data_IF_194662340124
#
_entry.id   IF_194662340124
#
_cell.length_a   1.000
_cell.length_b   1.000
_cell.length_c   1.000
_cell.angle_alpha   90.00
_cell.angle_beta   90.00
_cell.angle_gamma   90.00
#
_symmetry.space_group_name_H-M   'P 1'
#
loop_
_entity.id
_entity.type
_entity.pdbx_description
1 polymer ?
#
# COMPACT_ATOMS: atom_id res chain seq x y z
N UNK A 1 21.65 10.15 0.12
CA UNK A 1 20.50 10.91 0.15
C UNK A 1 20.84 11.86 -0.67
N UNK A 2 19.59 12.08 -1.51
CA UNK A 2 19.31 12.72 -2.71
C UNK A 2 18.75 13.54 -1.97
N UNK A 3 19.16 14.97 -2.99
CA UNK A 3 18.85 16.21 -2.77
C UNK A 3 17.06 16.24 -2.74
N UNK A 4 16.10 16.77 -2.08
CA UNK A 4 14.81 16.64 -2.38
C UNK A 4 14.62 18.00 -4.06
N UNK A 5 14.00 17.69 -4.77
CA UNK A 5 13.27 18.78 -5.98
C UNK A 5 13.07 20.04 -5.27
N UNK A 6 13.62 21.14 -6.00
CA UNK A 6 12.95 22.52 -5.33
C UNK A 6 11.30 22.26 -5.26
N UNK A 7 10.29 21.45 -5.98
CA UNK A 7 9.04 21.55 -5.58
C UNK A 7 8.93 20.86 -4.13
N UNK A 8 9.47 19.78 -3.92
CA UNK A 8 10.00 19.01 -2.86
C UNK A 8 9.81 19.76 -1.32
N UNK A 9 11.09 20.48 -1.54
CA UNK A 9 11.27 21.39 -0.61
C UNK A 9 10.36 22.34 0.15
N UNK A 10 9.60 23.05 -0.94
CA UNK A 10 8.22 23.85 -0.78
C UNK A 10 7.57 23.00 -0.46
N UNK A 11 6.89 22.06 -0.57
CA UNK A 11 6.03 20.61 -0.12
C UNK A 11 6.36 21.08 1.29
N UNK A 12 7.31 20.70 1.94
CA UNK A 12 7.25 20.61 3.06
C UNK A 12 7.49 21.52 3.54
N UNK A 13 7.51 22.60 3.75
CA UNK A 13 7.31 23.68 4.21
C UNK A 13 5.72 24.27 4.09
N UNK A 14 5.15 24.12 3.12
CA UNK A 14 3.51 24.09 3.30
C UNK A 14 3.41 23.24 4.58
N UNK A 15 3.69 21.43 4.47
CA UNK A 15 3.04 20.48 5.46
C UNK A 15 3.39 21.00 6.47
N UNK A 16 4.74 21.11 6.96
CA UNK A 16 4.92 21.91 8.13
C UNK A 16 4.43 22.77 9.27
N UNK A 17 3.62 23.91 8.21
CA UNK A 17 3.20 25.11 9.21
C UNK A 17 1.37 24.93 8.45
N UNK A 18 1.23 24.03 7.57
CA UNK A 18 -0.34 23.98 7.61
C UNK A 18 -1.27 22.50 7.59
N UNK A 19 -0.24 21.64 8.08
CA UNK A 19 -1.12 20.54 8.64
C UNK A 19 -2.17 20.40 9.20
N UNK A 20 -2.19 21.14 10.09
CA UNK A 20 -3.35 21.13 11.03
C UNK A 20 -4.79 21.50 10.59
N UNK A 21 -4.61 22.09 9.03
CA UNK A 21 -5.93 23.23 8.08
C UNK A 21 -6.30 21.37 7.42
N UNK A 22 -7.47 21.30 7.46
CA UNK A 22 -8.54 20.46 6.61
C UNK A 22 -8.21 21.37 4.87
N UNK A 23 -8.01 22.13 5.28
CA UNK A 23 -8.71 23.41 3.67
C UNK A 23 -7.38 24.16 3.81
N UNK A 24 -6.68 24.18 2.76
CA UNK A 24 -5.53 25.46 2.15
C UNK A 24 -5.77 25.92 1.76
N UNK A 25 -5.87 27.28 1.75
CA UNK A 25 -5.91 28.42 1.07
C UNK A 25 -5.21 28.82 0.03
N UNK A 26 -4.98 29.54 -1.22
CA UNK A 26 -3.85 30.13 -2.03
C UNK A 26 -3.31 31.26 -1.12
N UNK A 27 -4.24 31.80 -0.57
CA UNK A 27 -3.86 33.07 0.39
C UNK A 27 -2.63 32.27 1.85
N UNK A 28 -3.08 31.25 2.37
CA UNK A 28 -1.95 30.49 2.84
C UNK A 28 -1.13 30.12 3.19
N UNK A 29 -0.65 29.62 1.63
CA UNK A 29 0.31 29.38 0.25
C UNK A 29 1.46 30.65 0.47
N UNK A 30 0.45 31.43 -0.23
CA UNK A 30 1.23 32.89 -0.33
C UNK A 30 2.10 33.38 0.89
N UNK A 31 1.67 33.04 1.78
CA UNK A 31 2.17 33.67 3.22
C UNK A 31 3.40 33.52 3.33
N UNK A 32 3.86 31.63 3.44
CA UNK A 32 4.85 31.00 3.01
C UNK A 32 5.82 31.36 2.74
N UNK A 33 5.50 31.76 1.06
CA UNK A 33 6.28 32.65 0.53
C UNK A 33 6.49 34.07 0.03
N UNK A 34 6.50 34.91 0.70
CA UNK A 34 6.71 36.56 0.51
C UNK A 34 7.66 36.75 -0.51
N UNK A 35 8.38 36.49 -1.06
CA UNK A 35 9.53 36.37 -1.87
C UNK A 35 8.74 36.37 -3.36
N UNK A 36 7.78 35.08 -3.62
CA UNK A 36 7.35 34.67 -5.10
C UNK A 36 6.53 35.93 -5.44
N UNK A 37 6.38 36.03 -6.39
CA UNK A 37 5.09 36.73 -7.21
C UNK A 37 3.60 36.11 -7.40
N UNK A 38 2.39 36.16 -7.16
CA UNK A 38 1.28 36.15 -7.54
C UNK A 38 1.32 34.55 -8.81
N UNK A 39 1.90 34.99 -10.00
CA UNK A 39 2.26 33.95 -10.94
C UNK A 39 2.63 32.72 -10.48
N UNK A 40 4.07 33.00 -9.60
CA UNK A 40 5.07 32.01 -9.36
C UNK A 40 4.32 31.07 -8.45
N UNK A 41 3.10 31.77 -7.16
CA UNK A 41 2.76 30.98 -6.74
C UNK A 41 2.19 30.03 -7.12
N UNK A 42 0.62 30.79 -8.23
CA UNK A 42 -0.17 29.72 -9.08
C UNK A 42 0.47 28.61 -9.65
N UNK A 43 1.73 28.79 -10.02
CA UNK A 43 2.56 27.69 -10.92
C UNK A 43 3.16 27.27 -9.88
N UNK A 44 3.44 27.05 -8.60
CA UNK A 44 3.72 26.30 -7.67
C UNK A 44 2.67 25.38 -7.30
N UNK A 45 1.56 25.87 -6.88
CA UNK A 45 0.41 24.75 -6.93
C UNK A 45 -0.47 24.24 -7.76
N UNK A 46 -0.02 24.93 -9.03
CA UNK A 46 -0.42 24.14 -10.05
C UNK A 46 0.94 22.66 -10.16
N UNK A 47 2.20 22.68 -9.92
CA UNK A 47 3.15 21.70 -10.21
C UNK A 47 2.51 20.93 -8.87
N UNK A 48 2.70 21.56 -7.96
CA UNK A 48 1.74 20.24 -6.46
C UNK A 48 0.68 19.54 -6.70
N UNK A 49 -0.37 20.02 -7.14
CA UNK A 49 -1.33 19.13 -8.01
C UNK A 49 -1.26 18.69 -9.05
N UNK A 50 -0.48 18.77 -9.74
CA UNK A 50 0.00 18.26 -11.02
C UNK A 50 0.75 17.06 -10.81
N UNK A 51 1.39 17.04 -9.75
CA UNK A 51 2.09 15.59 -9.09
C UNK A 51 1.86 15.46 -7.91
N UNK A 52 0.30 15.81 -7.59
CA UNK A 52 -0.15 15.30 -6.91
C UNK A 52 0.54 15.30 -5.18
N UNK A 53 1.00 16.66 -4.90
CA UNK A 53 1.39 16.85 -3.48
C UNK A 53 0.34 17.65 -2.55
N UNK A 54 -0.46 18.06 -3.28
CA UNK A 54 -1.65 18.31 -2.80
C UNK A 54 -2.94 18.20 -3.87
N UNK A 55 -4.41 18.28 -3.59
CA UNK A 55 -5.62 17.80 -3.93
C UNK A 55 -6.26 18.91 -3.92
N UNK A 56 -6.97 19.41 -5.08
CA UNK A 56 -8.20 20.79 -5.30
C UNK A 56 -8.93 19.88 -4.80
N UNK A 57 -9.84 20.93 -3.83
CA UNK A 57 -11.08 20.56 -3.45
C UNK A 57 -12.32 21.34 -4.01
N UNK A 58 -11.67 23.00 -4.23
CA UNK A 58 -12.69 23.63 -4.98
C UNK A 58 -11.62 25.05 -5.78
N UNK A 59 -12.21 25.80 -6.53
CA UNK A 59 -11.48 27.36 -6.61
C UNK A 59 -10.94 27.58 -5.58
N UNK A 60 -9.52 28.10 -5.60
CA UNK A 60 -8.53 28.63 -4.73
C UNK A 60 -8.51 28.02 -3.31
N UNK A 61 -8.95 26.61 -3.34
CA UNK A 61 -8.87 25.35 -2.11
C UNK A 61 -8.57 24.54 -2.22
N UNK A 62 -7.62 23.88 -1.31
CA UNK A 62 -6.86 22.69 -1.85
C UNK A 62 -6.85 21.80 0.01
N UNK A 63 -6.56 20.53 -0.29
CA UNK A 63 -5.88 20.12 1.04
C UNK A 63 -4.57 19.45 0.36
N UNK A 64 -4.03 19.01 1.82
CA UNK A 64 -2.24 18.40 1.58
C UNK A 64 -3.09 16.98 0.99
N UNK A 65 -2.37 16.65 0.29
CA UNK A 65 -2.51 15.18 -0.49
C UNK A 65 -1.53 14.32 0.26
N UNK A 66 -2.02 14.16 1.48
CA UNK A 66 -1.20 13.37 2.78
C UNK A 66 -0.73 11.52 1.69
N UNK A 67 -1.53 11.38 0.70
CA UNK A 67 -0.62 10.63 -0.19
C UNK A 67 0.69 10.90 -1.05
N UNK A 68 1.11 11.99 -1.27
CA UNK A 68 2.14 11.68 -1.37
C UNK A 68 3.50 12.84 -0.01
N UNK A 69 2.87 13.44 1.00
CA UNK A 69 3.77 13.62 2.12
C UNK A 69 3.41 12.47 3.10
N UNK A 70 2.68 11.56 2.90
CA UNK A 70 3.11 10.61 3.18
C UNK A 70 3.07 8.84 2.55
N UNK A 71 3.45 9.57 1.57
CA UNK A 71 3.96 8.26 0.50
C UNK A 71 5.42 7.88 1.11
N UNK A 72 5.98 7.63 2.45
CA UNK A 72 6.70 7.01 2.96
C UNK A 72 5.76 5.61 2.73
N UNK A 73 5.76 4.94 2.28
CA UNK A 73 5.26 3.53 2.35
C UNK A 73 6.45 2.93 3.60
N UNK A 74 5.64 2.70 4.63
CA UNK A 74 6.97 2.10 6.24
C UNK A 74 7.16 0.46 5.45
N UNK A 75 8.06 0.90 5.05
CA UNK A 75 8.88 -0.75 4.77
C UNK A 75 9.72 -1.09 6.11
N UNK A 76 9.12 -1.96 6.70
CA UNK A 76 10.36 -2.50 7.64
C UNK A 76 11.52 -2.60 7.27
N UNK A 77 12.03 -2.82 8.41
CA UNK A 77 13.44 -2.77 8.21
C UNK A 77 14.21 -4.52 7.43
N UNK A 78 13.25 -5.18 7.31
CA UNK A 78 13.81 -6.77 6.48
C UNK A 78 12.84 -6.52 4.79
N UNK A 79 12.00 -5.91 4.60
CA UNK A 79 11.73 -5.19 3.47
C UNK A 79 12.89 -4.62 2.81
N UNK A 80 13.47 -3.00 3.44
CA UNK A 80 14.36 -2.51 3.09
C UNK A 80 15.97 -3.46 2.81
N UNK A 81 15.99 -4.28 3.64
CA UNK A 81 17.14 -4.97 3.14
C UNK A 81 17.33 -5.81 2.30
N UNK A 82 16.10 -6.28 2.10
CA UNK A 82 15.37 -7.51 0.81
C UNK A 82 15.21 -6.50 -0.09
N UNK A 83 15.08 -5.15 -0.30
CA UNK A 83 14.93 -4.55 -1.17
C UNK A 83 16.55 -4.10 -1.58
N UNK A 84 17.20 -3.61 -1.11
CA UNK A 84 18.80 -3.67 -1.22
C UNK A 84 19.05 -4.63 -1.97
N UNK A 85 19.20 -5.73 -2.03
CA UNK A 85 19.90 -7.13 -2.03
C UNK A 85 19.09 -7.44 -3.39
N UNK A 86 18.00 -7.53 -3.57
CA UNK A 86 17.25 -7.30 -4.97
C UNK A 86 17.56 -7.21 -5.88
N UNK A 87 17.36 -5.64 -5.39
CA UNK A 87 17.97 -4.21 -6.41
C UNK A 87 19.48 -4.78 -6.80
N UNK A 88 20.75 -4.86 -6.08
CA UNK A 88 21.86 -5.49 -6.17
C UNK A 88 21.99 -6.09 -7.51
N UNK A 89 20.83 -7.36 -7.29
CA UNK A 89 20.98 -8.50 -8.26
C UNK A 89 20.65 -8.24 -9.81
N UNK A 90 19.84 -6.96 -9.47
CA UNK A 90 18.75 -6.79 -10.46
C UNK A 90 17.62 -7.52 -11.03
N UNK A 91 16.66 -7.66 -9.28
CA UNK A 91 15.72 -8.82 -10.23
C UNK A 91 14.28 -8.10 -10.27
N UNK A 92 13.54 -8.55 -10.48
CA UNK A 92 11.74 -7.63 -10.82
C UNK A 92 11.16 -8.05 -9.51
N UNK A 93 10.61 -7.25 -8.76
CA UNK A 93 10.41 -7.52 -7.34
C UNK A 93 9.02 -6.53 -7.25
N UNK A 94 8.16 -6.75 -6.02
CA UNK A 94 7.40 -5.74 -5.81
C UNK A 94 7.26 -6.20 -4.03
N UNK A 95 7.02 -5.37 -2.73
CA UNK A 95 6.84 -5.35 -1.54
C UNK A 95 5.03 -4.95 -1.77
N UNK A 96 4.30 -5.69 -0.87
CA UNK A 96 2.87 -5.50 -0.63
C UNK A 96 2.42 -5.97 0.92
N UNK A 97 1.05 -5.89 0.87
CA UNK A 97 0.53 -6.17 2.42
C UNK A 97 0.94 -5.36 3.28
N UNK A 98 1.11 -5.82 4.39
CA UNK A 98 0.77 -4.69 5.71
C UNK A 98 1.86 -3.46 5.81
N UNK A 99 3.05 -3.95 5.44
CA UNK A 99 4.26 -2.62 5.00
C UNK A 99 3.70 -1.49 4.66
N UNK A 100 2.40 -1.75 3.04
CA UNK A 100 1.91 -0.86 2.25
C UNK A 100 0.58 -0.11 3.74
N UNK A 101 -0.22 -1.42 3.71
CA UNK A 101 -1.44 -0.85 4.93
C UNK A 101 -1.34 -0.34 6.19
N UNK A 102 -0.15 -0.44 6.72
CA UNK A 102 0.36 -0.11 8.09
C UNK A 102 -0.42 1.16 9.05
N UNK A 103 -0.42 1.98 8.31
CA UNK A 103 -1.28 3.00 8.63
C UNK A 103 -2.53 3.22 8.79
N UNK A 104 -2.80 2.31 8.18
CA UNK A 104 -4.58 2.15 8.53
C UNK A 104 -4.84 1.06 9.58
N UNK A 105 -4.30 0.19 10.24
CA UNK A 105 -4.16 -0.90 11.28
C UNK A 105 -4.43 -0.14 12.09
N UNK A 106 -5.76 -0.86 12.74
CA UNK A 106 -5.80 -0.22 14.14
C UNK A 106 -4.65 -1.18 15.75
N UNK A 107 -4.47 -2.54 15.07
CA UNK A 107 -3.26 -3.00 15.88
C UNK A 107 -2.22 -2.91 14.65
N UNK A 108 -1.23 -2.20 15.05
CA UNK A 108 0.06 -3.04 14.37
C UNK A 108 1.15 -3.68 15.24
N UNK A 109 1.31 -4.87 14.13
CA UNK A 109 1.91 -5.74 14.74
C UNK A 109 3.18 -5.68 15.33
N UNK A 110 3.67 -6.03 15.87
CA UNK A 110 5.58 -5.84 15.80
C UNK A 110 6.41 -6.64 14.93
N UNK A 111 6.00 -7.72 14.44
CA UNK A 111 7.04 -8.28 13.96
C UNK A 111 5.65 -9.28 13.04
N UNK A 112 6.24 -9.07 11.37
CA UNK A 112 5.48 -9.93 10.79
C UNK A 112 6.16 -10.11 9.31
N UNK A 113 5.34 -10.72 8.56
CA UNK A 113 6.52 -11.96 7.52
C UNK A 113 6.22 -11.05 6.39
N UNK A 114 6.81 -10.32 5.59
CA UNK A 114 7.33 -9.16 4.65
C UNK A 114 6.33 -9.94 3.33
N UNK A 115 5.70 -9.77 2.67
CA UNK A 115 5.17 -10.09 1.66
C UNK A 115 5.62 -9.42 0.05
N UNK A 116 6.52 -10.54 -0.40
CA UNK A 116 7.08 -10.30 -1.62
C UNK A 116 6.74 -10.85 -2.68
N UNK A 117 6.52 -10.33 -3.93
CA UNK A 117 5.98 -10.98 -4.86
C UNK A 117 6.98 -10.63 -5.71
N UNK A 118 7.86 -11.77 -6.50
CA UNK A 118 8.34 -12.08 -7.66
C UNK A 118 8.23 -12.71 -8.84
N UNK A 119 9.11 -12.66 -10.14
CA UNK A 119 8.39 -13.22 -11.21
C UNK A 119 8.40 -14.41 -11.00
N UNK A 120 8.05 -14.76 -12.13
CA UNK A 120 8.04 -16.57 -12.18
C UNK A 120 9.21 -17.00 -12.70
N UNK A 121 9.45 -18.55 -12.26
CA UNK A 121 11.05 -19.13 -12.28
C UNK A 121 12.17 -18.35 -11.58
N UNK A 122 11.90 -17.10 -10.80
CA UNK A 122 13.46 -16.56 -9.95
C UNK A 122 13.06 -16.78 -8.61
N UNK A 123 12.02 -17.47 -8.15
CA UNK A 123 11.90 -17.65 -6.98
C UNK A 123 12.81 -18.42 -6.12
N UNK A 124 13.13 -19.91 -6.77
CA UNK A 124 14.74 -20.46 -5.96
C UNK A 124 15.98 -19.92 -5.92
N UNK A 125 15.93 -18.84 -7.29
CA UNK A 125 17.26 -18.22 -6.82
C UNK A 125 17.01 -17.33 -5.76
N UNK A 126 15.89 -16.07 -5.69
CA UNK A 126 15.77 -15.58 -4.65
C UNK A 126 16.12 -16.10 -3.04
N UNK A 127 15.16 -16.88 -2.89
CA UNK A 127 15.11 -17.74 -1.78
C UNK A 127 16.26 -18.15 -1.46
N UNK A 128 17.42 -18.53 -2.47
CA UNK A 128 18.85 -18.86 -2.15
C UNK A 128 19.59 -17.65 -1.30
N UNK A 129 19.33 -16.50 -2.46
CA UNK A 129 20.12 -15.60 -1.85
C UNK A 129 19.71 -15.11 -0.73
N UNK A 130 18.29 -15.08 -0.40
CA UNK A 130 17.88 -14.50 0.95
C UNK A 130 18.25 -15.32 2.01
N UNK A 131 18.42 -16.31 1.64
CA UNK A 131 19.24 -17.38 3.10
C UNK A 131 20.93 -17.20 2.91
N UNK A 132 21.12 -16.76 2.29
CA UNK A 132 22.32 -16.60 2.14
C UNK A 132 22.93 -15.53 2.94
N UNK A 133 22.00 -14.21 2.45
CA UNK A 133 22.42 -12.84 3.88
C UNK A 133 21.41 -13.49 5.12
N UNK A 134 21.04 -14.39 5.62
CA UNK A 134 20.27 -15.10 6.46
C UNK A 134 18.99 -14.54 6.83
N UNK A 135 18.32 -14.45 6.13
CA UNK A 135 17.11 -14.37 6.20
C UNK A 135 15.89 -15.18 5.40
N UNK A 136 15.05 -15.59 6.56
CA UNK A 136 14.33 -16.92 5.98
C UNK A 136 13.31 -16.67 5.28
N UNK A 137 13.41 -16.87 4.23
CA UNK A 137 12.23 -16.95 2.85
C UNK A 137 11.24 -18.16 2.56
N UNK A 138 9.88 -18.37 2.64
CA UNK A 138 9.67 -19.24 1.93
C UNK A 138 8.50 -18.82 0.93
N UNK A 139 8.04 -19.95 0.16
CA UNK A 139 6.90 -19.97 -1.08
C UNK A 139 5.33 -19.95 0.03
N UNK A 140 4.77 -19.11 -0.39
CA UNK A 140 3.59 -19.05 0.21
C UNK A 140 2.45 -20.15 0.10
N UNK A 141 2.77 -21.20 -1.11
CA UNK A 141 2.13 -22.31 -0.97
C UNK A 141 2.20 -23.01 0.18
N UNK A 142 4.17 -22.89 0.72
CA UNK A 142 4.60 -23.51 1.70
C UNK A 142 3.56 -23.21 2.94
N UNK A 143 3.07 -22.40 3.13
CA UNK A 143 2.26 -21.80 4.05
C UNK A 143 0.93 -22.61 4.58
N UNK A 144 0.16 -22.70 3.44
CA UNK A 144 -1.15 -23.80 3.36
C UNK A 144 -0.93 -25.06 3.65
N UNK A 145 0.47 -25.85 3.11
CA UNK A 145 0.67 -26.89 3.56
C UNK A 145 1.36 -27.51 4.50
N UNK A 146 1.87 -26.89 5.12
CA UNK A 146 3.17 -27.28 6.56
C UNK A 146 1.92 -27.06 7.65
N UNK A 147 1.87 -27.31 9.01
CA UNK A 147 1.56 -27.50 10.54
C UNK A 147 1.41 -26.03 10.80
N UNK A 148 0.60 -25.53 11.30
CA UNK A 148 0.66 -23.85 11.23
C UNK A 148 1.26 -23.35 12.48
N UNK A 149 1.55 -24.59 13.47
CA UNK A 149 2.29 -24.41 14.49
C UNK A 149 3.45 -24.28 13.88
N UNK A 150 4.37 -25.37 13.21
CA UNK A 150 5.79 -25.56 13.10
C UNK A 150 5.76 -24.03 11.72
N UNK A 151 5.08 -23.66 11.10
CA UNK A 151 5.60 -22.18 10.33
C UNK A 151 5.64 -21.37 11.72
N UNK A 152 4.83 -20.96 12.33
CA UNK A 152 4.83 -19.57 13.21
C UNK A 152 5.63 -19.93 14.09
N UNK A 153 6.07 -20.86 14.73
CA UNK A 153 6.63 -21.16 16.51
C UNK A 153 7.98 -21.31 15.80
N UNK A 154 8.29 -22.17 14.66
CA UNK A 154 9.89 -23.04 14.90
C UNK A 154 10.11 -22.02 13.14
N UNK A 155 9.61 -22.07 12.03
CA UNK A 155 10.29 -21.72 10.86
C UNK A 155 10.35 -19.99 10.81
N UNK A 156 9.45 -18.86 11.57
CA UNK A 156 8.98 -17.48 11.65
C UNK A 156 9.52 -17.16 10.71
N UNK A 157 9.04 -17.63 9.45
CA UNK A 157 9.60 -17.00 7.98
C UNK A 157 9.80 -15.21 7.93
N UNK A 158 10.92 -14.71 7.53
CA UNK A 158 11.21 -12.81 7.54
C UNK A 158 10.27 -12.98 6.59
N UNK A 159 10.55 -13.54 5.31
CA UNK A 159 9.73 -13.12 4.29
C UNK A 159 8.31 -14.02 3.71
N UNK A 160 7.80 -14.47 2.91
CA UNK A 160 6.87 -14.84 2.40
C UNK A 160 6.79 -14.62 0.78
N UNK A 161 7.04 -15.48 -0.31
CA UNK A 161 7.12 -15.12 -1.51
C UNK A 161 6.10 -15.73 -2.35
N UNK A 162 5.31 -14.39 -2.96
CA UNK A 162 4.61 -15.19 -4.02
C UNK A 162 5.02 -14.73 -5.18
N UNK A 163 4.58 -15.75 -6.56
CA UNK A 163 4.54 -15.72 -7.81
C UNK A 163 3.50 -14.43 -8.25
N UNK A 164 4.32 -14.20 -9.68
CA UNK A 164 3.37 -13.02 -10.36
C UNK A 164 4.01 -12.76 -11.73
N UNK A 165 3.15 -12.77 -12.67
CA UNK A 165 4.28 -12.27 -14.09
C UNK A 165 3.08 -10.43 -14.25
N UNK A 166 2.54 -10.11 -13.43
CA UNK A 166 1.75 -8.71 -13.35
C UNK A 166 2.42 -8.10 -12.11
N UNK A 167 2.73 -6.99 -12.78
CA UNK A 167 3.44 -5.93 -12.10
C UNK A 167 3.09 -4.71 -12.18
N UNK A 168 1.75 -4.68 -13.04
CA UNK A 168 0.58 -3.58 -12.79
C UNK A 168 0.27 -3.10 -11.21
N UNK A 169 0.21 -1.71 -11.24
CA UNK A 169 0.34 -1.53 -10.12
C UNK A 169 0.69 -1.10 -8.70
N UNK A 170 2.34 -1.50 -9.37
CA UNK A 170 3.26 -0.92 -8.43
C UNK A 170 3.94 -0.14 -8.93
N UNK A 171 4.41 0.58 -8.19
CA UNK A 171 5.93 1.60 -8.69
C UNK A 171 6.68 1.98 -7.39
N UNK A 172 7.95 1.89 -8.35
CA UNK A 172 9.50 1.71 -7.21
C UNK A 172 9.60 0.70 -6.19
N UNK A 173 9.04 -0.72 -6.65
CA UNK A 173 8.96 -2.30 -6.47
C UNK A 173 7.95 -2.02 -5.12
N UNK A 174 6.85 -1.27 -5.52
CA UNK A 174 5.71 -1.30 -4.23
C UNK A 174 4.76 -1.29 -4.59
N UNK A 175 3.71 -2.09 -4.06
CA UNK A 175 2.13 -2.06 -4.62
C UNK A 175 1.44 -0.31 -3.83
N UNK A 176 0.28 -0.59 -5.24
CA UNK A 176 -0.53 0.62 -4.20
C UNK A 176 -1.63 0.27 -3.44
N UNK A 177 -2.26 1.21 -2.50
CA UNK A 177 -2.63 0.78 -1.54
C UNK A 177 -3.80 -0.32 -1.56
N UNK A 178 -4.74 -0.32 -2.83
CA UNK A 178 -5.48 -1.12 -3.37
C UNK A 178 -4.96 -2.16 -3.83
N UNK A 179 -4.25 -2.35 -4.26
CA UNK A 179 -3.52 -3.83 -4.64
C UNK A 179 -3.12 -4.29 -3.39
N UNK A 180 -2.02 -3.76 -2.61
CA UNK A 180 -1.43 -4.27 -1.14
C UNK A 180 -2.84 -4.76 -0.26
N UNK A 181 -3.65 -4.50 -0.43
CA UNK A 181 -5.65 -4.52 0.14
C UNK A 181 -5.55 -5.87 0.12
N UNK A 182 -5.73 -6.15 -1.72
CA UNK A 182 -6.19 -7.52 -2.40
C UNK A 182 -4.95 -8.52 -2.25
N UNK A 183 -3.70 -7.97 -2.32
CA UNK A 183 -2.39 -9.06 -1.93
C UNK A 183 -3.03 -9.79 -0.50
N UNK A 184 -2.95 -9.19 0.35
CA UNK A 184 -3.21 -9.30 1.76
C UNK A 184 -4.60 -10.44 2.04
N UNK A 185 -5.38 -9.72 1.30
CA UNK A 185 -7.02 -10.44 1.57
C UNK A 185 -6.94 -11.99 0.76
N UNK A 186 -5.97 -11.81 -0.70
CA UNK A 186 -5.71 -13.38 -1.04
C UNK A 186 -4.87 -14.23 0.12
N UNK A 187 -3.53 -13.41 0.49
CA UNK A 187 -2.93 -13.93 1.13
C UNK A 187 -3.20 -14.96 2.26
N UNK A 188 -4.37 -14.04 3.58
CA UNK A 188 -5.19 -13.95 4.25
C UNK A 188 -6.30 -15.83 4.23
N UNK A 189 -6.81 -15.44 2.84
CA UNK A 189 -7.74 -16.44 2.53
C UNK A 189 -7.43 -17.63 2.35
N UNK A 190 -6.50 -17.31 1.30
CA UNK A 190 -5.76 -18.66 0.33
C UNK A 190 -4.52 -19.18 0.57
N UNK A 191 -3.80 -18.44 1.68
CA UNK A 191 -2.03 -18.77 1.73
C UNK A 191 -2.18 -18.76 3.16
N UNK A 192 -2.92 -18.74 3.97
CA UNK A 192 -2.74 -18.97 5.47
C UNK A 192 -1.85 -18.20 6.21
N UNK A 193 -1.76 -16.91 5.64
CA UNK A 193 -1.10 -15.85 6.05
C UNK A 193 -1.40 -15.65 7.80
N UNK A 194 -0.58 -14.78 8.54
CA UNK A 194 -0.81 -15.01 9.81
C UNK A 194 -1.38 -13.39 10.01
N UNK A 195 -2.47 -13.69 9.97
CA UNK A 195 -3.11 -12.11 10.49
C UNK A 195 -4.55 -12.21 9.96
N UNK A 196 -5.18 -12.07 11.49
CA UNK A 196 -6.83 -12.55 11.05
C UNK A 196 -7.95 -10.94 10.13
N UNK A 197 -8.74 -12.07 9.33
CA UNK A 197 -9.71 -11.37 8.62
C UNK A 197 -10.73 -10.01 9.28
N UNK A 198 -10.60 -9.91 10.58
CA UNK A 198 -10.84 -8.82 11.63
C UNK A 198 -10.49 -7.80 11.49
N UNK A 199 -9.06 -7.94 11.76
CA UNK A 199 -8.11 -6.98 11.39
C UNK A 199 -7.90 -6.64 10.03
N UNK A 200 -8.22 -7.01 9.27
CA UNK A 200 -8.43 -6.54 7.75
C UNK A 200 -9.50 -5.83 7.56
N UNK A 201 -10.97 -6.56 8.02
CA UNK A 201 -12.17 -5.42 8.10
C UNK A 201 -11.56 -4.21 8.26
N UNK A 202 -11.38 -4.18 10.08
CA UNK A 202 -11.18 -2.37 10.25
C UNK A 202 -9.97 -1.84 9.36
N UNK A 203 -8.94 -2.48 8.70
CA UNK A 203 -7.91 -1.93 7.97
C UNK A 203 -8.57 -1.16 6.56
N UNK A 204 -9.53 -2.04 6.23
CA UNK A 204 -10.38 -1.46 4.87
C UNK A 204 -11.25 -0.10 5.14
N UNK A 205 -12.34 -0.71 6.62
CA UNK A 205 -12.82 0.36 7.04
C UNK A 205 -11.91 1.71 7.12
N UNK A 206 -10.58 1.77 8.00
CA UNK A 206 -10.11 2.74 7.96
C UNK A 206 -9.61 3.82 6.82
N UNK A 207 -9.20 2.49 5.40
CA UNK A 207 -9.06 2.90 4.09
C UNK A 207 -10.39 3.64 3.61
N UNK A 208 -11.02 3.37 3.69
CA UNK A 208 -12.72 3.78 3.30
C UNK A 208 -12.60 5.32 3.74
N UNK A 209 -12.40 5.54 5.41
CA UNK A 209 -12.95 6.73 5.75
C UNK A 209 -11.33 8.12 5.83
N UNK A 210 -10.80 7.36 5.27
CA UNK A 210 -9.52 8.50 5.09
C UNK A 210 -9.55 8.64 3.52
N UNK A 211 -10.26 8.58 2.55
CA UNK A 211 -10.59 8.42 1.38
C UNK A 211 -9.38 7.78 0.44
N UNK A 212 -8.74 6.65 1.29
CA UNK A 212 -7.52 6.29 0.64
C UNK A 212 -7.12 5.49 -0.36
N UNK A 213 -8.60 4.68 -0.99
CA UNK A 213 -8.85 3.87 -1.60
C UNK A 213 -10.08 4.09 -3.00
N UNK A 214 -9.49 3.73 -3.78
CA UNK A 214 -10.67 3.90 -5.35
C UNK A 214 -11.42 2.53 -5.36
N UNK A 215 -12.56 2.40 -5.03
CA UNK A 215 -12.96 0.93 -4.77
C UNK A 215 -13.21 0.52 -6.57
N UNK A 216 -12.93 1.04 -7.44
CA UNK A 216 -13.62 0.91 -8.90
C UNK A 216 -12.14 0.05 -9.12
N UNK A 217 -10.76 0.55 -8.83
CA UNK A 217 -9.36 0.01 -9.09
C UNK A 217 -9.22 -1.28 -8.49
N UNK A 218 -10.08 -1.29 -7.03
CA UNK A 218 -10.09 -2.32 -6.56
C UNK A 218 -10.69 -3.48 -7.14
N UNK A 219 -11.99 -3.74 -7.46
CA UNK A 219 -12.90 -4.05 -8.56
C UNK A 219 -11.75 -4.78 -9.51
N UNK A 220 -11.11 -4.02 -10.30
CA UNK A 220 -10.27 -4.60 -10.75
C UNK A 220 -9.15 -4.93 -11.04
N UNK A 221 -8.33 -4.96 -9.99
CA UNK A 221 -7.16 -5.26 -9.58
C UNK A 221 -7.58 -6.87 -9.19
N UNK A 222 -8.32 -6.92 -8.55
CA UNK A 222 -8.75 -8.04 -8.29
C UNK A 222 -9.49 -9.22 -9.42
N UNK A 223 -9.90 -9.02 -10.32
CA UNK A 223 -10.27 -10.18 -10.93
C UNK A 223 -8.71 -10.90 -11.88
N UNK A 224 -7.19 -10.12 -11.32
CA UNK A 224 -5.88 -10.73 -11.48
C UNK A 224 -5.61 -11.81 -10.63
N UNK A 225 -6.42 -11.95 -9.27
CA UNK A 225 -6.02 -12.74 -8.29
C UNK A 225 -7.47 -13.76 -8.42
N UNK A 226 -8.65 -13.52 -9.14
CA UNK A 226 -9.44 -14.59 -9.41
C UNK A 226 -10.44 -14.05 -7.69
N UNK A 227 -10.27 -13.30 -7.28
CA UNK A 227 -11.10 -12.39 -6.53
C UNK A 227 -12.44 -11.08 -6.42
N UNK A 228 -12.90 -11.27 -7.90
CA UNK A 228 -13.64 -10.17 -8.37
C UNK A 228 -14.88 -10.35 -7.69
N UNK A 229 -15.79 -11.32 -7.02
CA UNK A 229 -16.69 -11.52 -6.57
C UNK A 229 -16.68 -11.16 -5.01
N UNK A 230 -15.18 -11.64 -4.19
CA UNK A 230 -15.16 -11.42 -2.85
C UNK A 230 -15.08 -10.01 -2.72
N UNK A 231 -14.22 -9.08 -3.40
CA UNK A 231 -14.18 -7.83 -3.46
C UNK A 231 -15.03 -6.91 -4.05
N UNK A 232 -15.85 -7.33 -5.09
CA UNK A 232 -16.86 -6.77 -5.32
C UNK A 232 -18.41 -7.09 -4.23
N UNK A 233 -18.26 -8.24 -3.46
CA UNK A 233 -19.05 -7.81 -2.42
C UNK A 233 -18.13 -7.50 -1.32
N UNK A 234 -17.22 -7.15 -0.80
CA UNK A 234 -16.86 -5.91 0.37
C UNK A 234 -17.17 -4.62 -0.70
N UNK A 235 -16.97 -4.43 -1.63
CA UNK A 235 -16.73 -2.81 -1.72
C UNK A 235 -18.21 -2.24 -1.86
N UNK A 236 -19.59 -3.06 -2.46
CA UNK A 236 -20.79 -3.21 -3.04
C UNK A 236 -21.91 -3.71 -2.39
N UNK A 237 -21.14 -4.45 -0.81
CA UNK A 237 -22.32 -4.85 0.17
C UNK A 237 -23.37 -3.70 0.63
N UNK A 238 -23.57 -2.40 0.72
CA UNK A 238 -23.91 -1.71 1.28
C UNK A 238 -24.82 -1.30 0.26
N UNK A 239 -25.19 -1.50 -1.16
CA UNK A 239 -25.73 -1.40 -2.16
C UNK A 239 -26.80 -2.45 -2.40
N UNK A 240 -26.12 -3.79 -2.04
CA UNK A 240 -27.23 -5.60 -1.73
C UNK A 240 -28.14 -4.87 -0.87
N UNK A 241 -29.43 -5.24 -1.31
CA UNK A 241 -30.35 -5.06 -0.53
C UNK A 241 -30.70 -6.47 0.03
N UNK A 242 -31.97 -6.05 1.21
CA UNK A 242 -31.75 -7.11 2.35
C UNK A 242 -32.78 -8.33 1.38
N UNK A 243 -33.25 -8.10 0.58
CA UNK A 243 -34.18 -8.89 -0.12
C UNK A 243 -33.39 -10.06 -0.96
N UNK A 244 -32.06 -9.12 -1.24
CA UNK A 244 -30.51 -10.18 -2.57
C UNK A 244 -30.53 -10.89 -1.37
N UNK A 245 -30.05 -10.44 -0.02
CA UNK A 245 -29.30 -11.48 0.86
C UNK A 245 -30.08 -12.54 1.17
N UNK A 246 -31.40 -12.17 1.57
CA UNK A 246 -32.16 -13.42 1.77
C UNK A 246 -32.71 -14.72 0.84
N UNK A 247 -32.71 -14.24 -0.49
CA UNK A 247 -32.42 -15.04 -1.35
C UNK A 247 -31.46 -16.08 -1.54
N UNK A 248 -30.07 -15.53 -1.43
CA UNK A 248 -29.09 -16.27 -1.19
C UNK A 248 -29.20 -17.48 0.40
N UNK A 249 -29.66 -17.23 1.22
CA UNK A 249 -29.77 -18.13 1.90
C UNK A 249 -30.59 -19.53 1.65
N UNK A 250 -31.40 -18.93 0.57
CA UNK A 250 -32.25 -20.45 0.16
C UNK A 250 -31.45 -21.02 -0.89
N UNK A 251 -30.38 -21.24 -1.54
CA UNK A 251 -29.40 -21.46 -2.66
C UNK A 251 -28.32 -22.04 -2.37
#
# INVERSE_FOLDING_TARGET
>A
MKKPSSLEAKYNIIKENLSNQVYIMVSDISLLFPDLKANSIYWVIYNLVKEGYLKRIRNGVYSLNEIKGKSAVYLSETAKKVGYILDSEGYDYYFSGIDIVLKFMQHIPEEYPVMLFVKKNTEEEIIRLLKENEIIAIKANTMKNLDSNYINSIMRPNVIIYITDNFSYSENNVALTEKAFIDLFYAITRNAYPMSLQELGRTYSNMIRLGAIDKQKMITMSYKRNLQFDIRYIVENQYVSEGAKEIVKYI
#
